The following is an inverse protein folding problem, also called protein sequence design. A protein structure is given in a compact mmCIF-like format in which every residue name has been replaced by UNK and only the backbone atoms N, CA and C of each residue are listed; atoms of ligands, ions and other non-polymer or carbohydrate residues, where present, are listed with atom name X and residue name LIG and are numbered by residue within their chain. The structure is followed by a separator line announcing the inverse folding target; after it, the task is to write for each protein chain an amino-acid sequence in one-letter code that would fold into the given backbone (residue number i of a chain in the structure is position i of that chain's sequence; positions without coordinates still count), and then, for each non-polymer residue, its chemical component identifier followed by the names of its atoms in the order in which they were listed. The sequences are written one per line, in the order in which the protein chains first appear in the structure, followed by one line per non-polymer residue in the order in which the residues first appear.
data_IF_075479281934
#
_entry.id   IF_075479281934
#
_cell.length_a   1.000
_cell.length_b   1.000
_cell.length_c   1.000
_cell.angle_alpha   90.00
_cell.angle_beta   90.00
_cell.angle_gamma   90.00
#
_symmetry.space_group_name_H-M   'P 1'
#
loop_
_entity.id
_entity.type
_entity.pdbx_description
1 polymer ?
#
# COMPACT_ATOMS: atom_id res chain seq x y z
N UNK A 1 0.60 -6.33 13.62
CA UNK A 1 0.50 -6.34 12.71
C UNK A 1 0.27 -5.40 11.60
N UNK A 2 0.54 -4.49 10.72
CA UNK A 2 0.14 -3.20 10.44
C UNK A 2 -0.21 -3.26 8.71
N UNK A 3 -1.09 -2.75 8.36
CA UNK A 3 -1.39 -2.81 6.79
C UNK A 3 -1.44 -1.48 5.76
N UNK A 4 -1.40 -1.29 5.15
CA UNK A 4 -0.77 0.78 4.59
C UNK A 4 -1.00 0.90 3.47
N UNK A 5 -2.12 1.59 2.15
CA UNK A 5 -1.97 1.70 1.65
C UNK A 5 -1.18 3.18 0.50
N UNK A 6 -0.38 3.64 0.37
CA UNK A 6 0.15 4.49 -0.27
C UNK A 6 -0.31 4.79 -1.59
N UNK A 7 -0.42 6.21 -1.93
CA UNK A 7 -0.77 6.36 -3.14
C UNK A 7 0.46 7.18 -3.42
N UNK A 8 1.32 6.78 -3.85
CA UNK A 8 2.43 7.30 -5.20
C UNK A 8 2.21 8.59 -5.84
N UNK A 9 0.91 9.15 -6.38
CA UNK A 9 0.82 10.35 -7.10
C UNK A 9 0.18 11.09 -6.57
N UNK A 10 -0.57 11.16 -5.23
CA UNK A 10 -1.03 12.18 -4.39
C UNK A 10 -0.45 12.25 -3.93
N UNK A 11 0.08 13.56 -2.70
CA UNK A 11 0.38 13.76 -1.56
C UNK A 11 -0.52 14.93 -1.02
N UNK A 12 -0.53 14.50 0.35
CA UNK A 12 -1.34 16.21 1.12
C UNK A 12 0.29 17.01 1.57
N UNK A 13 -0.30 18.35 1.01
CA UNK A 13 0.52 18.86 1.09
C UNK A 13 0.76 19.69 2.96
N UNK A 14 2.31 19.98 3.43
CA UNK A 14 2.17 20.02 4.93
C UNK A 14 1.78 21.58 5.03
N UNK A 15 2.21 22.62 4.34
CA UNK A 15 2.08 23.80 4.30
C UNK A 15 0.61 24.44 3.67
N UNK A 16 0.24 23.35 3.23
CA UNK A 16 -1.39 24.10 2.50
C UNK A 16 -2.30 23.15 2.72
N UNK A 17 -2.12 22.26 3.30
CA UNK A 17 -2.89 21.08 3.67
C UNK A 17 -3.95 20.30 1.92
N UNK A 18 -3.36 21.29 1.36
CA UNK A 18 -4.00 20.56 -0.74
C UNK A 18 -3.64 19.44 -0.77
N UNK A 19 -3.97 18.65 -1.99
CA UNK A 19 -3.80 17.42 -2.13
C UNK A 19 -2.62 17.94 -3.96
N UNK A 20 -1.52 17.65 -3.58
CA UNK A 20 -0.93 17.68 -5.03
C UNK A 20 -0.16 17.07 -5.16
N UNK A 21 -0.16 16.69 -6.70
CA UNK A 21 0.95 15.76 -7.54
C UNK A 21 2.30 15.91 -6.85
N UNK A 22 2.75 14.27 -7.06
CA UNK A 22 4.14 14.14 -6.83
C UNK A 22 5.10 13.80 -8.47
N UNK A 23 6.13 13.98 -8.33
CA UNK A 23 7.09 13.52 -8.99
C UNK A 23 7.05 12.10 -10.00
N UNK A 24 5.85 11.48 -9.27
CA UNK A 24 5.86 9.62 -10.07
C UNK A 24 4.77 9.96 -10.41
N UNK A 25 3.61 11.12 -10.46
CA UNK A 25 2.24 11.27 -11.48
C UNK A 25 2.78 10.34 -12.52
N UNK A 26 1.77 9.67 -13.35
CA UNK A 26 1.96 9.49 -14.37
C UNK A 26 3.03 8.52 -14.91
N UNK A 27 3.88 8.30 -14.28
CA UNK A 27 5.49 7.54 -14.04
C UNK A 27 6.04 6.53 -13.53
N UNK A 28 4.77 5.90 -12.50
CA UNK A 28 4.86 4.53 -12.06
C UNK A 28 3.35 3.88 -11.14
N UNK A 29 3.17 3.25 -11.13
CA UNK A 29 1.76 2.60 -10.24
C UNK A 29 1.33 3.38 -9.42
N UNK A 30 0.17 3.89 -9.58
CA UNK A 30 -0.15 4.83 -8.27
C UNK A 30 -0.54 3.86 -6.85
N UNK A 31 -0.72 3.25 -6.77
CA UNK A 31 -0.67 2.54 -5.04
C UNK A 31 0.43 1.75 -5.05
N UNK A 32 0.68 2.15 -3.48
CA UNK A 32 1.61 0.85 -2.86
C UNK A 32 1.07 0.67 -2.07
N UNK A 33 0.73 -0.99 -1.76
CA UNK A 33 0.46 -1.50 -0.29
C UNK A 33 1.66 -2.04 0.40
N UNK A 34 1.61 -1.97 1.50
CA UNK A 34 2.85 -2.31 2.47
C UNK A 34 2.00 -3.40 3.71
N UNK A 35 2.77 -4.52 3.93
CA UNK A 35 2.00 -5.39 4.72
C UNK A 35 3.01 -5.11 5.59
N UNK A 36 3.22 -6.06 6.75
CA UNK A 36 3.81 -6.26 8.18
C UNK A 36 3.16 -6.79 9.32
N UNK A 37 3.98 -7.96 9.58
CA UNK A 37 3.68 -8.83 10.83
C UNK A 37 4.45 -9.57 11.37
N UNK A 38 5.36 -9.95 12.25
CA UNK A 38 5.95 -10.46 13.02
C UNK A 38 7.41 -11.01 12.42
N UNK A 39 8.17 -9.93 12.02
CA UNK A 39 9.49 -10.03 11.22
C UNK A 39 9.02 -10.09 10.09
N UNK A 40 7.97 -10.32 9.38
CA UNK A 40 7.51 -10.59 8.07
C UNK A 40 7.06 -9.08 7.10
N UNK A 41 8.35 -8.26 6.52
CA UNK A 41 7.50 -7.25 5.86
C UNK A 41 7.58 -7.55 3.85
N UNK A 42 6.25 -7.24 3.63
CA UNK A 42 5.61 -7.36 2.28
C UNK A 42 5.50 -6.01 1.50
N UNK A 43 5.93 -5.66 0.07
CA UNK A 43 5.55 -4.39 -0.38
C UNK A 43 4.97 -5.26 -1.77
N UNK A 44 4.08 -4.21 -2.59
CA UNK A 44 3.96 -4.56 -4.06
C UNK A 44 3.02 -3.36 -4.72
N UNK A 45 3.73 -2.66 -5.53
CA UNK A 45 2.63 -1.98 -6.55
C UNK A 45 1.98 -1.91 -7.19
N UNK A 46 0.74 -1.19 -7.60
CA UNK A 46 -0.77 -1.47 -8.32
C UNK A 46 -0.93 -0.26 -9.06
N UNK A 47 -1.48 -0.58 -10.39
CA UNK A 47 -2.43 1.15 -11.00
C UNK A 47 -3.28 1.37 -10.58
N UNK A 48 -4.18 0.28 -10.12
CA UNK A 48 -5.26 0.27 -9.29
C UNK A 48 -5.42 -0.05 -7.88
N UNK A 49 -6.82 0.85 -7.52
CA UNK A 49 -6.88 0.88 -6.00
C UNK A 49 -7.44 -0.57 -5.94
N UNK A 50 -8.24 -1.21 -6.17
CA UNK A 50 -9.03 -2.19 -5.65
C UNK A 50 -8.09 -3.67 -5.22
N UNK A 51 -7.04 -3.72 -6.93
CA UNK A 51 -6.27 -4.81 -6.59
C UNK A 51 -4.93 -4.36 -5.36
N UNK A 52 -4.93 -3.41 -5.41
CA UNK A 52 -3.55 -3.04 -4.44
C UNK A 52 -4.56 -3.69 -2.95
N UNK A 53 -5.55 -2.92 -2.54
CA UNK A 53 -6.81 -3.51 -1.48
C UNK A 53 -6.60 -4.93 -1.28
N UNK A 54 -7.39 -5.58 -2.90
CA UNK A 54 -7.26 -6.84 -2.56
C UNK A 54 -6.13 -8.03 -2.21
N UNK A 55 -4.94 -7.68 -2.66
CA UNK A 55 -3.60 -8.04 -2.30
C UNK A 55 -3.18 -7.86 -0.88
N UNK A 56 -3.95 -6.96 0.05
CA UNK A 56 -3.19 -6.63 0.93
C UNK A 56 -3.93 -7.48 1.94
N UNK A 57 -5.29 -7.92 1.85
CA UNK A 57 -6.44 -8.90 2.62
C UNK A 57 -5.96 -9.98 2.24
N UNK A 58 -5.57 -10.60 0.57
CA UNK A 58 -5.10 -11.60 0.79
C UNK A 58 -3.78 -12.28 1.46
N UNK A 59 -2.61 -11.51 1.35
CA UNK A 59 -1.97 -11.39 2.13
C UNK A 59 -1.59 -11.08 3.32
N UNK A 60 -2.84 -10.81 4.37
CA UNK A 60 -2.93 -10.59 5.58
C UNK A 60 -3.66 -11.98 6.18
N UNK A 61 -5.05 -12.63 4.79
CA UNK A 61 -5.28 -13.97 5.21
C UNK A 61 -3.81 -14.92 4.83
N UNK A 62 -3.55 -14.99 4.26
CA UNK A 62 -2.10 -16.03 4.26
C UNK A 62 -1.60 -15.73 5.22
N UNK A 63 -1.18 -14.92 6.06
CA UNK A 63 -0.20 -14.46 7.27
C UNK A 63 -0.71 -14.97 8.10
N UNK A 64 -2.29 -14.95 8.10
CA UNK A 64 -2.78 -15.40 9.63
C UNK A 64 -3.07 -17.21 9.55
N UNK A 65 -3.32 -17.23 8.50
CA UNK A 65 -3.14 -19.36 8.09
C UNK A 65 -2.00 -20.00 8.33
N UNK A 66 -0.65 -18.93 8.62
CA UNK A 66 0.84 -19.73 8.24
C UNK A 66 1.01 -19.57 9.73
N UNK A 67 0.51 -18.37 10.88
CA UNK A 67 0.84 -18.61 11.93
C UNK A 67 -0.11 -19.94 13.12
N UNK A 68 -1.45 -19.84 12.21
CA UNK A 68 -2.02 -20.96 12.90
C UNK A 68 -1.37 -22.83 12.55
N UNK A 69 -0.16 -22.84 12.02
CA UNK A 69 0.09 -23.69 11.63
C UNK A 69 1.82 -24.40 12.24
#
# INVERSE_FOLDING_TARGET
MAIHLQDQWYRRSQSTGAIVRTAHYGQRPRYRGHFSGDGTRKTKTFHDRSEAERWLVMTEVAYLLKGDA
#
